data_IF_293175700241
#
_entry.id   IF_293175700241
#
_cell.length_a   1.000
_cell.length_b   1.000
_cell.length_c   1.000
_cell.angle_alpha   90.00
_cell.angle_beta   90.00
_cell.angle_gamma   90.00
#
_symmetry.space_group_name_H-M   'P 1'
#
loop_
_entity.id
_entity.type
_entity.pdbx_description
1 polymer ?
#
# COMPACT_ATOMS: atom_id res chain seq x y z
N UNK A 1 9.55 11.49 11.89
CA UNK A 1 8.62 12.02 12.93
C UNK A 1 7.21 12.01 11.51
N UNK A 2 5.72 12.40 11.59
CA UNK A 2 4.74 12.18 11.06
C UNK A 2 4.35 13.81 10.90
N UNK A 3 4.15 14.32 9.69
CA UNK A 3 4.01 15.80 9.51
C UNK A 3 2.40 15.59 9.33
N UNK A 4 1.40 16.84 9.04
CA UNK A 4 0.33 17.10 9.07
C UNK A 4 0.29 16.39 7.39
N UNK A 5 1.57 17.08 6.80
CA UNK A 5 1.33 16.91 5.33
C UNK A 5 1.18 15.54 4.13
N UNK A 6 2.13 14.81 5.78
CA UNK A 6 2.20 13.36 5.28
C UNK A 6 1.10 12.56 5.82
N UNK A 7 0.81 12.80 7.04
CA UNK A 7 -0.76 12.20 8.25
C UNK A 7 -1.92 12.77 6.48
N UNK A 8 -2.17 13.70 6.11
CA UNK A 8 -3.04 14.17 5.25
C UNK A 8 -3.18 12.89 3.94
N UNK A 9 -1.86 12.78 3.35
CA UNK A 9 -1.48 12.16 2.28
C UNK A 9 -1.96 10.53 2.92
N UNK A 10 -1.66 10.31 4.17
CA UNK A 10 -2.28 8.84 4.09
C UNK A 10 -3.61 9.07 4.95
N UNK A 11 -4.22 9.62 5.04
CA UNK A 11 -5.64 9.11 5.39
C UNK A 11 -6.20 9.84 3.57
N UNK A 12 -6.01 10.08 2.68
CA UNK A 12 -6.62 10.74 1.70
C UNK A 12 -6.23 9.10 0.38
N UNK A 13 -4.96 8.57 1.04
CA UNK A 13 -4.84 7.04 0.43
C UNK A 13 -5.75 6.11 1.06
N UNK A 14 -5.66 5.84 2.45
CA UNK A 14 -6.85 5.01 3.14
C UNK A 14 -8.32 5.19 2.28
N UNK A 15 -8.71 6.21 2.06
CA UNK A 15 -10.07 6.90 2.02
C UNK A 15 -10.39 6.07 0.28
N UNK A 16 -9.38 6.26 -0.65
CA UNK A 16 -8.99 5.89 -1.93
C UNK A 16 -8.68 4.52 -1.97
N UNK A 17 -8.16 4.04 -1.18
CA UNK A 17 -8.10 2.27 -1.08
C UNK A 17 -9.77 2.29 -1.09
N UNK A 18 -10.39 2.03 0.58
CA UNK A 18 -11.52 1.86 1.10
C UNK A 18 -12.44 2.04 -0.83
N UNK A 19 -12.48 3.02 -1.22
CA UNK A 19 -13.40 3.37 -2.70
C UNK A 19 -13.03 2.38 -3.38
N UNK A 20 -11.84 2.28 -3.85
CA UNK A 20 -11.49 1.06 -4.81
C UNK A 20 -11.94 -0.53 -4.07
N UNK A 21 -11.69 -0.82 -3.16
CA UNK A 21 -12.55 -1.94 -2.22
C UNK A 21 -13.87 -1.98 -2.65
N UNK A 22 -14.90 -0.64 -2.41
CA UNK A 22 -16.02 -1.04 -2.81
C UNK A 22 -16.44 -1.20 -3.89
N UNK A 23 -15.60 -0.33 -4.82
CA UNK A 23 -15.67 -0.44 -6.33
C UNK A 23 -15.71 -1.98 -6.91
N UNK A 24 -14.61 -2.94 -6.02
CA UNK A 24 -14.48 -4.34 -6.59
C UNK A 24 -15.56 -5.14 -6.19
N UNK A 25 -16.86 -4.58 -5.29
CA UNK A 25 -17.32 -5.60 -4.85
C UNK A 25 -18.33 -5.34 -5.66
N UNK A 26 -18.62 -4.09 -6.16
CA UNK A 26 -19.60 -3.61 -7.02
C UNK A 26 -19.67 -3.95 -8.63
N UNK A 27 -18.43 -4.35 -9.14
CA UNK A 27 -18.30 -4.26 -10.22
C UNK A 27 -16.81 -5.65 -10.81
N UNK A 28 -18.00 -6.79 -10.29
CA UNK A 28 -17.09 -8.10 -10.13
C UNK A 28 -16.21 -8.07 -11.14
N UNK A 29 -16.04 -8.23 -13.06
CA UNK A 29 -15.59 -8.50 -13.72
C UNK A 29 -14.36 -7.10 -13.64
N UNK A 30 -14.00 -6.41 -13.20
CA UNK A 30 -13.13 -5.55 -12.87
C UNK A 30 -12.44 -5.46 -11.71
N UNK A 31 -13.07 -6.55 -10.65
CA UNK A 31 -12.40 -6.63 -9.04
C UNK A 31 -10.78 -7.22 -9.10
N UNK A 32 -10.35 -7.98 -10.03
CA UNK A 32 -8.61 -7.51 -9.67
C UNK A 32 -8.18 -6.75 -9.79
N UNK A 33 -8.59 -5.44 -11.04
CA UNK A 33 -7.91 -4.22 -11.35
C UNK A 33 -8.31 -3.92 -10.01
N UNK A 34 -9.83 -3.35 -9.27
CA UNK A 34 -9.84 -3.01 -8.39
C UNK A 34 -9.18 -3.37 -6.93
N UNK A 35 -8.90 -4.33 -6.49
CA UNK A 35 -8.15 -4.82 -5.53
C UNK A 35 -6.68 -4.97 -5.84
N UNK A 36 -5.93 -5.02 -6.95
CA UNK A 36 -4.67 -4.21 -7.09
C UNK A 36 -4.32 -3.03 -6.49
N UNK A 37 -5.53 -2.24 -7.01
CA UNK A 37 -5.21 -0.74 -6.82
C UNK A 37 -5.18 -0.27 -5.57
N UNK A 38 -6.54 -0.93 -5.07
CA UNK A 38 -6.22 -0.32 -3.59
C UNK A 38 -5.65 -1.02 -2.28
N UNK A 39 -4.87 -2.20 -2.64
CA UNK A 39 -3.41 -2.39 -2.02
C UNK A 39 -2.30 -1.49 -2.30
N UNK A 40 -2.23 -0.94 -3.51
CA UNK A 40 -1.12 -0.07 -3.78
C UNK A 40 -1.39 1.27 -3.39
N UNK A 41 -2.69 1.32 -2.83
CA UNK A 41 -3.20 3.11 -2.36
C UNK A 41 -2.82 2.79 -0.26
N UNK A 42 -3.05 1.58 -0.48
CA UNK A 42 -3.27 1.19 1.11
C UNK A 42 -1.79 1.08 1.44
N UNK A 43 -1.03 0.64 0.66
CA UNK A 43 0.80 0.46 0.66
C UNK A 43 1.26 1.79 1.32
N UNK A 44 0.79 2.40 -0.20
CA UNK A 44 1.20 3.87 0.13
C UNK A 44 0.81 4.53 1.36
N UNK A 45 -0.62 4.46 2.03
CA UNK A 45 -0.76 4.44 3.33
C UNK A 45 0.01 4.82 4.50
N UNK A 46 0.48 3.08 4.74
CA UNK A 46 1.22 3.13 5.16
C UNK A 46 2.77 3.70 5.14
N UNK A 47 3.50 3.89 3.96
CA UNK A 47 4.33 4.61 4.01
C UNK A 47 4.20 5.80 4.17
N UNK A 48 3.43 6.60 3.86
CA UNK A 48 3.57 7.97 4.40
C UNK A 48 3.20 7.76 6.00
N UNK A 49 2.86 7.11 6.43
CA UNK A 49 2.51 6.89 7.72
C UNK A 49 3.95 7.12 8.85
N UNK A 50 4.75 5.84 8.06
CA UNK A 50 5.92 5.74 8.61
C UNK A 50 7.75 6.73 8.39
N UNK A 51 7.31 7.43 7.79
CA UNK A 51 8.19 8.16 6.70
C UNK A 51 8.47 9.02 5.74
N UNK A 52 9.08 9.02 4.96
CA UNK A 52 9.37 9.88 3.30
C UNK A 52 8.80 8.37 2.89
N UNK A 53 7.63 8.29 2.20
CA UNK A 53 7.27 7.20 1.22
C UNK A 53 9.10 6.56 0.19
N UNK A 54 9.09 7.61 -0.75
CA UNK A 54 10.57 7.78 -1.48
C UNK A 54 11.65 6.44 -0.56
N UNK A 55 11.96 7.36 1.03
CA UNK A 55 12.89 6.31 1.73
C UNK A 55 12.20 5.36 2.04
N UNK A 56 10.70 4.74 2.40
CA UNK A 56 10.63 3.74 2.99
C UNK A 56 9.91 2.83 1.89
N UNK A 57 10.54 3.29 0.63
CA UNK A 57 9.69 2.14 -0.67
C UNK A 57 11.65 1.45 -0.22
N UNK A 58 12.66 2.37 -0.94
CA UNK A 58 13.93 1.95 -1.03
C UNK A 58 14.35 0.95 0.39
N UNK A 59 14.07 1.27 1.73
CA UNK A 59 14.48 0.12 2.50
C UNK A 59 13.39 -0.67 2.33
N UNK A 60 12.70 -1.16 2.12
CA UNK A 60 11.97 -2.30 1.79
C UNK A 60 12.10 -3.31 0.43
N UNK A 61 12.41 -1.94 -0.61
CA UNK A 61 13.47 -2.72 -1.40
C UNK A 61 14.80 -3.48 -1.07
N UNK A 62 15.25 -2.94 -0.32
CA UNK A 62 16.48 -3.60 0.04
C UNK A 62 16.18 -4.67 0.86
N UNK A 63 15.53 -4.89 1.84
CA UNK A 63 14.86 -5.77 3.01
C UNK A 63 14.42 -7.31 2.19
N UNK A 64 13.96 -6.68 0.55
CA UNK A 64 13.70 -7.87 -0.28
C UNK A 64 14.63 -8.61 -0.87
N UNK A 65 15.69 -8.00 -1.12
CA UNK A 65 16.96 -8.29 -2.13
C UNK A 65 17.75 -8.89 -0.38
N UNK A 66 17.76 -9.11 0.46
CA UNK A 66 18.52 -9.30 1.61
C UNK A 66 18.02 -11.01 1.67
N UNK A 67 17.07 -11.64 0.51
CA UNK A 67 16.45 -12.98 1.07
C UNK A 67 16.66 -13.17 2.17
N UNK A 68 16.25 -13.02 3.17
CA UNK A 68 15.60 -13.77 4.03
C UNK A 68 14.27 -14.12 3.58
N UNK A 69 14.12 -15.56 3.75
CA UNK A 69 13.33 -16.19 3.39
C UNK A 69 11.91 -16.11 3.73
N UNK A 70 11.34 -15.10 3.66
CA UNK A 70 9.68 -14.83 4.20
C UNK A 70 8.90 -15.49 3.68
N UNK A 71 9.17 -16.85 4.66
CA UNK A 71 7.69 -17.65 4.58
C UNK A 71 6.05 -17.13 4.78
N UNK A 72 5.85 -15.93 4.33
CA UNK A 72 4.71 -15.18 4.36
C UNK A 72 4.25 -15.29 3.27
N UNK A 73 3.18 -16.13 2.65
CA UNK A 73 2.43 -15.59 1.29
C UNK A 73 1.99 -14.42 0.92
N UNK A 74 1.55 -13.83 1.81
CA UNK A 74 0.86 -12.38 2.04
C UNK A 74 2.04 -11.39 1.35
N UNK A 75 3.37 -11.65 2.03
CA UNK A 75 4.66 -10.62 1.99
C UNK A 75 5.39 -11.11 0.70
N UNK A 76 4.56 -11.91 -0.16
CA UNK A 76 5.42 -12.83 -1.50
C UNK A 76 4.30 -11.80 -2.60
N UNK A 77 3.00 -11.86 -1.99
CA UNK A 77 2.05 -10.39 -3.17
C UNK A 77 1.91 -9.47 -3.37
N UNK A 78 2.67 -8.53 -2.67
CA UNK A 78 3.22 -7.64 -2.75
C UNK A 78 4.75 -7.32 -3.53
#
# INVERSE_FOLDING_TARGET
>A
MMDEYRKEWALRFLREAKAELEAARNIPYMAPRFVLEAVKKAQSAIYYSLGEPAFIENLVKEEREKKQTVNDPVLNCL
#
